data_IF_727476308404
#
_entry.id   IF_727476308404
#
_cell.length_a   1.000
_cell.length_b   1.000
_cell.length_c   1.000
_cell.angle_alpha   90.00
_cell.angle_beta   90.00
_cell.angle_gamma   90.00
#
_symmetry.space_group_name_H-M   'P 1'
#
loop_
_entity.id
_entity.type
_entity.pdbx_description
1 polymer ?
#
# COMPACT_ATOMS: atom_id res chain seq x y z
N UNK A 1 -5.24 1.98 -22.25
CA UNK A 1 -5.98 1.60 -20.81
C UNK A 1 -6.37 2.73 -19.61
N UNK A 2 -7.38 2.21 -19.14
CA UNK A 2 -7.58 3.03 -18.49
C UNK A 2 -7.90 3.26 -16.93
N UNK A 3 -7.91 1.77 -16.13
CA UNK A 3 -7.46 1.15 -15.04
C UNK A 3 -6.93 -0.30 -15.61
N UNK A 4 -6.36 -0.06 -14.17
CA UNK A 4 -5.21 -1.38 -13.85
C UNK A 4 -5.45 -2.34 -12.64
N UNK A 5 -5.84 -3.76 -12.72
CA UNK A 5 -5.89 -4.12 -11.56
C UNK A 5 -4.59 -5.71 -11.33
N UNK A 6 -3.78 -5.73 -9.92
CA UNK A 6 -3.15 -6.12 -9.66
C UNK A 6 -3.61 -7.18 -8.31
N UNK A 7 -3.31 -7.96 -8.79
CA UNK A 7 -3.34 -9.28 -7.48
C UNK A 7 -1.95 -9.17 -6.92
N UNK A 8 -1.87 -9.04 -5.43
CA UNK A 8 -0.82 -8.92 -4.89
C UNK A 8 -0.17 -9.95 -3.62
N UNK A 9 0.42 -9.92 -4.22
CA UNK A 9 1.21 -11.03 -3.34
C UNK A 9 2.45 -10.92 -2.28
N UNK A 10 2.72 -11.58 -1.33
CA UNK A 10 3.72 -11.30 -0.38
C UNK A 10 4.62 -10.56 -0.26
N UNK A 11 5.14 -10.04 -1.81
CA UNK A 11 6.64 -9.81 -2.06
C UNK A 11 5.95 -7.96 -1.90
N UNK A 12 4.75 -7.60 -2.54
CA UNK A 12 4.20 -5.99 -2.52
C UNK A 12 3.41 -6.09 -1.21
N UNK A 13 2.78 -7.11 -0.60
CA UNK A 13 1.87 -7.03 1.06
C UNK A 13 3.12 -6.70 2.41
N UNK A 14 2.60 -5.81 3.37
CA UNK A 14 3.14 -5.51 4.38
C UNK A 14 2.97 -6.66 5.13
N UNK A 15 1.14 -6.88 5.34
CA UNK A 15 0.91 -8.63 5.94
C UNK A 15 0.67 -9.28 5.04
N UNK A 16 1.86 -10.68 5.67
CA UNK A 16 2.26 -11.27 4.74
C UNK A 16 1.99 -12.85 5.42
N UNK A 17 2.30 -13.85 4.61
CA UNK A 17 1.82 -15.24 5.20
C UNK A 17 3.07 -15.57 6.01
N UNK A 18 2.82 -16.23 7.25
CA UNK A 18 3.78 -16.70 8.63
C UNK A 18 4.92 -17.11 8.09
N UNK A 19 4.31 -18.16 6.87
CA UNK A 19 6.36 -18.64 6.41
C UNK A 19 6.99 -18.12 5.46
N UNK A 20 6.49 -16.93 5.01
CA UNK A 20 7.19 -16.09 3.82
C UNK A 20 8.43 -15.38 4.37
N UNK A 21 9.57 -15.76 4.00
CA UNK A 21 11.01 -14.91 4.20
C UNK A 21 10.85 -13.30 4.02
N UNK A 22 12.25 -12.53 4.82
CA UNK A 22 11.88 -10.94 5.25
C UNK A 22 11.60 -10.12 4.05
N UNK A 23 10.88 -9.38 3.24
CA UNK A 23 10.84 -8.51 2.43
C UNK A 23 11.83 -7.39 2.74
N UNK A 24 12.80 -7.26 2.11
CA UNK A 24 13.86 -6.17 2.15
C UNK A 24 13.54 -5.14 1.30
N UNK A 25 12.63 -4.69 0.62
CA UNK A 25 11.98 -3.31 0.37
C UNK A 25 10.85 -2.97 0.24
N UNK A 26 10.79 -1.61 0.31
CA UNK A 26 9.30 -1.01 0.29
C UNK A 26 8.79 -0.48 -1.20
N UNK A 27 9.38 -0.98 -2.63
CA UNK A 27 8.25 -0.35 -3.94
C UNK A 27 7.27 -1.44 -3.28
N UNK A 28 6.06 -0.99 -4.57
CA UNK A 28 5.07 -1.58 -5.21
C UNK A 28 5.92 -2.32 -6.76
N UNK A 29 6.14 -3.38 -6.60
CA UNK A 29 5.87 -4.11 -8.33
C UNK A 29 5.13 -4.49 -8.79
N UNK A 30 4.88 -3.57 -10.34
CA UNK A 30 3.86 -4.27 -10.95
C UNK A 30 4.25 -4.76 -12.74
N UNK A 31 3.49 -5.21 -13.23
CA UNK A 31 3.53 -6.43 -14.29
C UNK A 31 3.78 -5.06 -15.52
N UNK A 32 4.90 -4.85 -16.38
CA UNK A 32 5.20 -4.39 -17.52
C UNK A 32 3.93 -4.04 -18.39
N UNK A 33 2.95 -4.53 -18.81
CA UNK A 33 1.21 -3.70 -19.08
C UNK A 33 1.42 -3.18 -18.39
N UNK A 34 1.20 -2.96 -17.03
CA UNK A 34 0.42 -1.96 -16.29
C UNK A 34 0.71 -0.57 -16.75
N UNK A 35 2.29 -0.38 -16.89
CA UNK A 35 3.25 0.80 -17.27
C UNK A 35 2.36 2.06 -18.82
N UNK A 36 1.44 0.70 -19.23
CA UNK A 36 0.51 1.19 -20.36
C UNK A 36 0.24 2.84 -19.97
N UNK A 37 -0.42 2.78 -19.13
CA UNK A 37 -1.37 3.68 -18.20
C UNK A 37 -0.93 4.70 -17.73
N UNK A 38 0.62 4.63 -17.73
CA UNK A 38 1.49 5.80 -16.99
C UNK A 38 2.70 6.22 -17.81
N UNK A 39 2.83 5.89 -19.38
CA UNK A 39 3.95 6.10 -20.25
C UNK A 39 3.91 7.28 -20.79
N UNK A 40 3.00 8.14 -20.43
CA UNK A 40 3.02 9.56 -20.81
C UNK A 40 2.35 10.39 -19.68
N UNK A 41 2.65 10.29 -18.63
CA UNK A 41 2.49 10.89 -17.00
C UNK A 41 3.92 11.75 -17.17
N UNK A 42 5.02 10.96 -17.06
CA UNK A 42 6.73 11.24 -16.73
C UNK A 42 7.14 10.90 -15.16
N UNK A 43 7.84 10.72 -14.96
CA UNK A 43 8.43 10.72 -13.82
C UNK A 43 6.83 9.93 -12.32
N UNK A 44 7.11 11.05 -12.22
CA UNK A 44 5.99 11.14 -11.04
C UNK A 44 4.41 11.11 -11.64
N UNK A 45 3.90 10.34 -10.57
CA UNK A 45 2.19 10.39 -10.63
C UNK A 45 1.34 11.15 -9.35
N UNK A 46 0.03 11.82 -9.50
CA UNK A 46 -0.23 11.75 -8.17
C UNK A 46 -1.26 10.56 -7.98
N UNK A 47 -1.63 10.05 -6.75
CA UNK A 47 -2.74 9.36 -6.58
C UNK A 47 -3.85 9.89 -5.27
N UNK A 48 -4.23 9.31 -4.98
CA UNK A 48 -5.78 9.38 -4.24
C UNK A 48 -6.02 8.27 -4.00
N UNK A 49 -6.48 8.49 -2.26
CA UNK A 49 -7.19 6.87 -1.65
C UNK A 49 -7.76 7.75 -0.66
N UNK A 50 -9.16 6.71 -0.69
CA UNK A 50 -10.42 6.86 -0.46
C UNK A 50 -9.92 6.20 0.97
N UNK A 51 -10.26 7.30 2.42
CA UNK A 51 -10.64 6.40 3.80
C UNK A 51 -11.83 5.99 4.30
N UNK A 52 -12.80 5.13 3.33
CA UNK A 52 -13.27 4.08 3.41
C UNK A 52 -12.95 3.20 3.14
N UNK A 53 -12.23 3.03 1.74
CA UNK A 53 -11.59 1.59 1.55
C UNK A 53 -10.23 1.21 2.07
N UNK A 54 -9.25 2.19 2.83
CA UNK A 54 -8.45 1.60 3.61
C UNK A 54 -8.72 1.26 4.88
N UNK A 55 -10.00 1.81 5.44
CA UNK A 55 -10.57 1.28 6.39
C UNK A 55 -11.12 -0.32 6.37
N UNK A 56 -11.60 -0.24 4.81
CA UNK A 56 -12.53 -1.60 5.03
C UNK A 56 -11.07 -2.65 4.95
N UNK A 57 -10.01 -2.79 3.95
CA UNK A 57 -8.68 -2.95 3.56
C UNK A 57 -7.96 -3.46 4.94
N UNK A 58 -8.07 -2.27 6.11
CA UNK A 58 -7.44 -2.99 7.15
C UNK A 58 -8.08 -3.76 7.94
N UNK A 59 -9.40 -3.49 8.39
CA UNK A 59 -10.41 -3.93 8.92
C UNK A 59 -10.30 -6.01 8.15
N UNK A 60 -10.55 -5.98 7.40
CA UNK A 60 -10.14 -6.99 6.47
C UNK A 60 -8.63 -7.75 6.79
N UNK A 61 -7.31 -7.64 7.29
CA UNK A 61 -6.65 -7.82 7.43
C UNK A 61 -6.74 -8.40 8.92
N UNK A 62 -7.39 -7.78 10.23
CA UNK A 62 -7.40 -7.71 10.87
C UNK A 62 -8.28 -9.07 11.23
N UNK A 63 -9.16 -9.11 10.76
CA UNK A 63 -10.02 -10.62 10.37
C UNK A 63 -9.28 -12.07 10.18
N UNK A 64 -7.86 -11.78 9.32
CA UNK A 64 -7.17 -13.22 8.84
C UNK A 64 -5.74 -12.80 9.54
N UNK A 65 -5.75 -12.14 10.68
CA UNK A 65 -4.33 -12.58 11.64
C UNK A 65 -4.45 -13.62 12.08
N UNK A 66 -3.66 -14.10 12.39
CA UNK A 66 -1.77 -13.89 12.71
C UNK A 66 -1.58 -13.92 10.96
N UNK A 67 -0.84 -12.73 10.55
CA UNK A 67 -0.24 -12.73 9.67
C UNK A 67 1.39 -11.85 10.07
N UNK A 68 2.33 -12.15 9.29
CA UNK A 68 4.27 -11.25 9.46
C UNK A 68 3.84 -10.24 9.27
N UNK A 69 3.97 -9.34 9.37
CA UNK A 69 3.99 -7.99 9.32
C UNK A 69 5.32 -7.33 8.38
N UNK A 70 5.63 -7.30 7.82
CA UNK A 70 7.26 -6.50 7.20
C UNK A 70 6.78 -5.25 6.45
N UNK A 71 7.75 -3.77 6.96
CA UNK A 71 7.63 -2.96 6.47
C UNK A 71 9.54 -2.50 6.73
N UNK A 72 10.10 -2.62 5.93
CA UNK A 72 11.63 -2.14 5.77
C UNK A 72 12.42 -3.33 6.53
N UNK A 73 12.89 -2.44 7.52
CA UNK A 73 13.54 -3.41 8.40
C UNK A 73 12.69 -4.10 9.65
N UNK A 74 11.10 -3.80 9.40
CA UNK A 74 10.61 -4.20 11.03
C UNK A 74 9.98 -5.37 10.55
N UNK A 75 10.14 -6.42 11.15
CA UNK A 75 9.84 -7.80 10.61
C UNK A 75 9.02 -8.38 12.21
N UNK A 76 7.94 -8.55 11.74
CA UNK A 76 7.41 -9.52 13.69
C UNK A 76 5.84 -9.82 13.02
N UNK A 77 5.45 -11.24 13.70
CA UNK A 77 4.11 -11.55 13.86
C UNK A 77 2.93 -10.58 14.63
N UNK A 78 1.98 -10.07 13.87
CA UNK A 78 1.00 -9.54 14.00
C UNK A 78 -0.17 -10.63 14.81
N UNK A 79 -0.52 -10.76 15.63
CA UNK A 79 -2.27 -11.58 16.50
C UNK A 79 -3.35 -10.95 16.35
N UNK A 80 -4.08 -10.73 15.93
CA UNK A 80 -5.68 -9.71 16.43
C UNK A 80 -5.70 -9.44 18.02
N UNK A 81 -5.31 -8.16 17.92
CA UNK A 81 -6.40 -7.59 19.07
C UNK A 81 -7.35 -6.56 18.86
N UNK A 82 -8.03 -6.22 19.69
CA UNK A 82 -9.16 -4.95 19.79
C UNK A 82 -7.87 -3.51 19.50
N UNK A 83 -6.92 -3.67 20.29
CA UNK A 83 -5.96 -2.56 20.36
C UNK A 83 -4.70 -2.15 19.19
N UNK A 84 -4.69 -3.75 18.06
CA UNK A 84 -4.56 -3.79 17.00
C UNK A 84 -5.91 -2.61 15.73
N UNK A 85 -6.77 -3.13 15.72
CA UNK A 85 -7.92 -2.38 15.19
C UNK A 85 -8.05 -1.23 15.30
N UNK A 86 -8.09 -0.79 16.80
CA UNK A 86 -7.82 0.87 17.45
C UNK A 86 -6.90 1.50 16.81
N UNK A 87 -5.78 1.00 16.77
CA UNK A 87 -4.40 1.62 16.04
C UNK A 87 -4.04 2.12 15.34
N UNK A 88 -4.99 1.18 14.32
CA UNK A 88 -4.53 0.80 12.83
C UNK A 88 -6.00 2.09 12.14
N UNK A 89 -7.18 2.49 13.10
CA UNK A 89 -8.25 3.23 12.48
C UNK A 89 -7.61 4.34 13.07
N UNK A 90 -7.04 4.72 14.17
CA UNK A 90 -6.54 6.18 14.30
C UNK A 90 -5.24 6.29 13.80
N UNK A 91 -4.57 5.77 12.92
CA UNK A 91 -3.66 5.84 12.12
C UNK A 91 -4.30 6.83 10.71
N UNK A 92 -5.26 6.28 10.72
CA UNK A 92 -6.22 6.32 9.23
C UNK A 92 -7.00 7.66 9.47
N UNK A 93 -7.40 8.21 10.90
CA UNK A 93 -7.99 9.20 11.04
C UNK A 93 -6.55 10.75 11.20
N UNK A 94 -5.37 9.90 11.53
CA UNK A 94 -4.26 11.15 11.69
C UNK A 94 -4.04 11.27 10.19
N UNK A 95 -3.86 10.92 9.21
CA UNK A 95 -3.89 10.53 8.04
C UNK A 95 -4.63 11.24 7.07
N UNK A 96 -6.04 10.78 7.27
CA UNK A 96 -6.89 11.75 6.47
C UNK A 96 -7.26 13.06 7.00
N UNK A 97 -6.36 14.22 7.36
CA UNK A 97 -6.35 15.50 8.26
C UNK A 97 -6.05 16.43 7.07
N UNK A 98 -6.34 17.43 6.57
CA UNK A 98 -6.51 18.57 6.23
C UNK A 98 -6.26 19.80 7.03
N UNK A 99 -4.97 20.65 6.88
CA UNK A 99 -5.57 22.04 8.13
C UNK A 99 -6.28 21.19 9.49
N UNK A 100 -5.95 19.99 10.10
CA UNK A 100 -6.55 19.91 10.90
C UNK A 100 -8.36 19.20 11.23
N UNK A 101 -8.99 18.98 9.91
CA UNK A 101 -9.69 19.32 9.59
C UNK A 101 -9.95 17.67 8.97
N UNK A 102 -10.94 16.57 9.37
CA UNK A 102 -11.12 15.77 8.63
C UNK A 102 -11.52 15.69 6.99
N UNK A 103 -11.12 14.77 6.35
CA UNK A 103 -11.35 14.77 5.03
C UNK A 103 -11.73 12.88 4.65
N UNK A 104 -11.92 12.85 3.38
CA UNK A 104 -12.34 11.70 3.12
C UNK A 104 -11.10 10.92 2.01
N UNK A 105 -10.50 11.71 1.59
CA UNK A 105 -9.72 11.44 0.64
C UNK A 105 -8.28 12.31 0.76
N UNK A 106 -7.01 11.83 0.62
CA UNK A 106 -5.83 12.39 0.54
C UNK A 106 -5.17 12.17 -0.34
N UNK A 107 -4.34 12.78 -1.18
CA UNK A 107 -3.35 12.93 -2.38
C UNK A 107 -1.52 12.45 -1.90
N UNK A 108 -1.21 11.45 -2.98
CA UNK A 108 0.33 11.45 -2.10
C UNK A 108 0.85 11.38 -3.77
N UNK A 109 2.45 11.81 -3.97
CA UNK A 109 3.01 11.81 -5.17
C UNK A 109 3.75 10.27 -4.64
N UNK A 110 4.10 9.73 -6.58
CA UNK A 110 4.73 8.11 -6.37
C UNK A 110 5.19 8.55 -7.53
N UNK A 111 6.77 8.01 -7.36
CA UNK A 111 7.56 8.32 -8.87
C UNK A 111 7.20 6.84 -9.68
N UNK A 112 6.68 6.49 -10.80
CA UNK A 112 6.82 5.79 -11.95
C UNK A 112 8.30 5.57 -12.15
N UNK A 113 8.27 4.46 -11.59
CA UNK A 113 9.82 3.68 -12.53
C UNK A 113 10.20 2.20 -13.62
N UNK A 114 10.70 2.70 -14.63
CA UNK A 114 10.89 1.45 -15.64
C UNK A 114 12.19 1.62 -16.40
N UNK A 115 12.16 0.66 -16.34
CA UNK A 115 13.80 0.64 -17.35
C UNK A 115 15.04 1.50 -16.84
N UNK A 116 15.14 1.36 -15.72
CA UNK A 116 16.09 1.59 -14.60
C UNK A 116 17.33 1.39 -14.89
N UNK A 117 18.75 2.18 -15.02
CA UNK A 117 19.72 2.24 -15.27
C UNK A 117 20.35 1.74 -14.18
N UNK A 118 21.04 0.68 -13.71
CA UNK A 118 21.71 -0.10 -12.60
C UNK A 118 23.27 0.79 -12.55
N UNK A 119 23.62 0.72 -11.31
CA UNK A 119 24.78 1.09 -10.83
C UNK A 119 25.90 0.28 -11.98
N UNK A 120 25.63 -0.65 -11.91
CA UNK A 120 26.76 -1.83 -13.16
C UNK A 120 25.95 -1.41 -14.66
N UNK A 121 25.74 -0.64 -14.97
CA UNK A 121 25.08 -0.07 -16.48
C UNK A 121 23.95 -1.06 -17.16
N UNK A 122 23.55 -2.21 -16.26
CA UNK A 122 22.76 -2.79 -16.63
C UNK A 122 20.90 -2.29 -16.93
N UNK A 123 19.73 -2.25 -17.63
CA UNK A 123 18.68 -2.37 -17.26
C UNK A 123 18.01 -2.96 -16.49
N UNK A 124 17.38 -1.97 -15.50
CA UNK A 124 16.35 -2.94 -14.47
C UNK A 124 15.17 -2.72 -15.59
N UNK A 125 14.90 -4.13 -16.05
CA UNK A 125 12.97 -3.81 -16.93
C UNK A 125 11.95 -3.96 -16.15
N UNK A 126 12.24 -3.56 -14.87
CA UNK A 126 11.05 -3.67 -13.95
C UNK A 126 10.60 -2.41 -13.92
N UNK A 127 8.79 -2.02 -14.27
CA UNK A 127 8.04 -1.64 -13.91
C UNK A 127 7.57 -1.76 -12.24
N UNK A 128 7.94 -0.74 -11.22
CA UNK A 128 7.84 -0.55 -9.69
C UNK A 128 7.09 1.47 -9.52
N UNK A 129 6.60 1.20 -8.72
CA UNK A 129 6.36 3.02 -7.87
C UNK A 129 7.21 2.54 -6.69
N UNK A 130 8.15 3.84 -6.60
CA UNK A 130 8.48 3.91 -5.27
C UNK A 130 7.94 5.55 -4.57
N UNK A 131 8.59 6.11 -3.22
CA UNK A 131 8.40 7.41 -2.87
C UNK A 131 6.79 7.17 -1.62
N UNK A 132 6.50 5.70 -1.71
CA UNK A 132 5.25 5.37 -1.10
C UNK A 132 4.95 5.61 0.30
N UNK A 133 6.10 6.13 1.25
CA UNK A 133 6.31 6.19 2.35
C UNK A 133 5.91 7.22 2.76
N UNK A 134 4.84 7.83 3.59
CA UNK A 134 4.63 8.87 4.56
C UNK A 134 4.13 8.84 6.07
N UNK A 135 5.13 10.01 6.91
CA UNK A 135 5.20 9.67 8.01
C UNK A 135 3.82 9.96 8.63
N UNK A 136 3.58 9.45 9.56
CA UNK A 136 1.95 9.94 10.62
C UNK A 136 1.86 10.03 11.99
N UNK A 137 2.02 10.92 12.28
CA UNK A 137 1.74 11.29 13.81
C UNK A 137 0.60 10.82 14.41
N UNK A 138 0.41 9.86 15.44
CA UNK A 138 -1.82 9.43 15.70
C UNK A 138 -0.93 9.47 16.92
N UNK A 139 -2.20 9.49 17.85
CA UNK A 139 -2.32 8.97 19.12
C UNK A 139 -3.08 7.40 19.43
N UNK A 140 -2.42 6.57 20.27
CA UNK A 140 -2.54 5.30 20.03
C UNK A 140 -4.35 4.75 20.73
N UNK A 141 -4.40 3.52 20.97
CA UNK A 141 -5.87 3.06 21.62
C UNK A 141 -5.05 3.43 23.70
N UNK A 142 -4.45 3.70 23.85
CA UNK A 142 -3.55 3.98 25.23
C UNK A 142 -3.86 5.58 25.40
N UNK A 143 -3.65 6.32 24.26
CA UNK A 143 -3.86 7.72 24.42
C UNK A 143 -2.35 8.38 24.19
N UNK A 144 -1.46 7.66 23.83
CA UNK A 144 -0.02 8.09 24.01
C UNK A 144 0.02 8.45 22.46
N UNK A 145 1.35 9.38 22.04
CA UNK A 145 1.77 9.71 20.98
C UNK A 145 2.78 8.95 20.39
N UNK A 146 2.17 8.21 19.06
CA UNK A 146 3.25 7.50 18.30
C UNK A 146 3.46 7.79 16.75
N UNK A 147 4.61 7.91 16.25
CA UNK A 147 5.12 8.45 15.33
C UNK A 147 4.78 6.62 14.08
N UNK A 148 4.15 6.63 13.01
CA UNK A 148 4.42 5.80 11.94
C UNK A 148 4.77 5.84 10.57
N UNK A 149 5.05 5.14 10.04
CA UNK A 149 5.08 5.20 8.53
C UNK A 149 3.62 4.49 7.55
N UNK A 150 3.12 5.53 7.31
CA UNK A 150 1.92 5.26 5.78
C UNK A 150 2.71 4.51 4.71
N UNK A 151 2.32 3.13 4.12
CA UNK A 151 2.36 2.92 2.89
C UNK A 151 1.20 2.30 1.92
N UNK A 152 0.92 2.41 1.06
CA UNK A 152 0.08 1.66 0.80
C UNK A 152 -0.15 0.11 0.89
N UNK A 153 1.10 -0.75 0.76
CA UNK A 153 1.64 -1.94 1.13
C UNK A 153 1.13 -2.10 2.71
N UNK A 154 1.03 -1.59 3.47
CA UNK A 154 0.12 -1.61 5.00
C UNK A 154 -1.64 -2.25 4.73
N UNK A 155 -1.69 -1.49 3.67
CA UNK A 155 -3.46 -2.34 3.42
C UNK A 155 -3.50 -3.50 2.78
N UNK A 156 -2.31 -3.98 2.17
CA UNK A 156 -2.26 -4.97 1.52
C UNK A 156 -1.77 -6.63 2.64
N UNK A 157 -3.25 -7.37 1.93
CA UNK A 157 -2.66 -8.91 2.50
C UNK A 157 -2.24 -9.58 1.99
N UNK A 158 -1.39 -10.46 1.26
CA UNK A 158 -0.39 -11.21 0.19
C UNK A 158 -1.50 -12.15 0.13
N UNK A 159 -1.52 -12.21 -1.13
CA UNK A 159 -2.70 -13.83 -1.52
C UNK A 159 -4.15 -13.08 -1.13
N UNK A 160 -4.74 -11.91 -0.75
CA UNK A 160 -6.02 -11.70 -0.82
C UNK A 160 -6.61 -10.31 -1.00
N UNK A 161 -5.32 -9.48 -1.52
CA UNK A 161 -5.79 -8.37 -2.19
C UNK A 161 -5.69 -7.52 -3.86
N UNK A 162 -6.40 -6.89 -4.09
CA UNK A 162 -6.32 -7.01 -5.61
C UNK A 162 -6.05 -5.47 -5.47
N UNK A 163 -4.87 -4.84 -5.73
CA UNK A 163 -4.70 -3.37 -6.10
C UNK A 163 -5.39 -2.95 -7.57
N UNK A 164 -6.14 -1.89 -7.52
CA UNK A 164 -7.10 -1.12 -8.56
C UNK A 164 -6.17 0.38 -8.89
N UNK A 165 -5.93 1.07 -10.45
CA UNK A 165 -5.77 2.23 -9.77
C UNK A 165 -6.30 2.25 -11.34
N UNK A 166 -6.88 3.59 -11.01
CA UNK A 166 -8.08 3.99 -12.38
C UNK A 166 -7.42 5.67 -12.73
N UNK A 167 -7.09 6.38 -13.72
CA UNK A 167 -6.71 7.49 -14.40
C UNK A 167 -8.44 8.25 -14.08
N UNK A 168 -8.82 9.00 -13.07
CA UNK A 168 -9.58 10.19 -12.95
C UNK A 168 -9.32 11.27 -14.29
N UNK A 169 -10.80 11.72 -14.18
CA UNK A 169 -11.01 13.05 -15.05
C UNK A 169 -9.94 14.29 -14.26
N UNK A 170 -9.83 14.48 -13.70
CA UNK A 170 -9.01 15.08 -13.21
C UNK A 170 -7.28 14.97 -13.25
N UNK A 171 -7.24 13.80 -13.88
CA UNK A 171 -5.33 13.24 -13.99
C UNK A 171 -4.74 12.81 -12.66
N UNK A 172 -5.87 12.53 -11.33
CA UNK A 172 -5.38 12.57 -10.49
C UNK A 172 -5.61 9.99 -10.52
N UNK A 173 -4.53 9.82 -10.34
CA UNK A 173 -5.13 8.11 -9.87
C UNK A 173 -5.57 7.94 -8.93
N UNK A 174 -6.83 7.10 -8.84
CA UNK A 174 -7.45 6.58 -7.81
C UNK A 174 -7.19 5.00 -8.02
N UNK A 175 -6.66 4.84 -6.47
CA UNK A 175 -5.82 3.81 -5.86
C UNK A 175 -7.24 3.51 -4.79
N UNK A 176 -7.53 1.97 -5.26
CA UNK A 176 -8.34 1.05 -4.68
C UNK A 176 -8.10 0.00 -3.96
N UNK A 177 -8.31 -0.88 -2.91
CA UNK A 177 -8.17 -2.19 -2.92
C UNK A 177 -9.16 -3.11 -1.99
N UNK A 178 -9.66 -3.75 -3.34
CA UNK A 178 -10.09 -4.99 -2.68
C UNK A 178 -9.76 -6.48 -2.39
N UNK A 179 -10.79 -6.31 -1.21
CA UNK A 179 -10.23 -8.09 -0.99
C UNK A 179 -10.97 -9.18 -1.14
N UNK A 180 -10.34 -10.20 -1.27
CA UNK A 180 -10.59 -11.35 -1.74
C UNK A 180 -10.96 -12.63 -0.46
N UNK A 181 -11.73 -13.14 -0.20
CA UNK A 181 -12.25 -14.20 0.60
C UNK A 181 -11.40 -15.38 0.30
N UNK A 182 -11.01 -16.04 -0.87
CA UNK A 182 -10.09 -16.96 -1.38
C UNK A 182 -9.43 -16.42 -2.12
N UNK A 183 -7.98 -17.11 -1.30
CA UNK A 183 -6.62 -16.90 -1.69
C UNK A 183 -6.03 -17.06 -2.83
N UNK A 184 -5.26 -15.98 -3.79
CA UNK A 184 -4.71 -16.45 -5.03
C UNK A 184 -3.44 -17.64 -4.66
N UNK A 185 -3.63 -18.60 -5.25
CA UNK A 185 -2.35 -19.66 -4.70
C UNK A 185 -1.34 -19.02 -6.19
N UNK A 186 -0.46 -18.46 -6.15
CA UNK A 186 0.41 -18.88 -7.42
C UNK A 186 0.54 -20.26 -7.60
N UNK A 187 0.05 -20.55 -9.26
CA UNK A 187 0.24 -21.74 -10.02
C UNK A 187 1.82 -22.14 -10.41
#
# INVERSE_FOLDING_TARGET
MEEIAKHINDTNASYRHIGAGDAKNTDLFLDNEHYELFQDCGEQITVRFDKTNLTQAILFIASILPRKFDQSANHYIVNYSDGFVFDQLAILDALFKENGVSVNTFTQKWNARKDVLKKNGEIDNRFYFNNLLKEVKYKDHTGAIQITKFTIRNYFAGGYSNLNIKKASDGIFDVRIDNVTEPYYPN
#
